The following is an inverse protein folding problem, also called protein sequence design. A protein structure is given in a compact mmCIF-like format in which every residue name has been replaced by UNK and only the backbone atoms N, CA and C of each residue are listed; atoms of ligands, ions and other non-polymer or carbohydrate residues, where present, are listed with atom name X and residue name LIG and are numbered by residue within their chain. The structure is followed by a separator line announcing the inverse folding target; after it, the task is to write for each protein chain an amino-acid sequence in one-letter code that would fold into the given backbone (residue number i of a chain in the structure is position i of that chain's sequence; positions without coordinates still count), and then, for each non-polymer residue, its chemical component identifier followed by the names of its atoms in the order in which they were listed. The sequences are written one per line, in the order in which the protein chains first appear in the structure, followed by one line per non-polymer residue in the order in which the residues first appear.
data_IF_616881948669
#
_entry.id   IF_616881948669
#
_cell.length_a   1.000
_cell.length_b   1.000
_cell.length_c   1.000
_cell.angle_alpha   90.00
_cell.angle_beta   90.00
_cell.angle_gamma   90.00
#
_symmetry.space_group_name_H-M   'P 1'
#
loop_
_entity.id
_entity.type
_entity.pdbx_description
1 polymer ?
#
# COMPACT_ATOMS: atom_id res chain seq x y z
N UNK A 1 -4.02 36.04 43.94
CA UNK A 1 -3.66 34.40 43.09
C UNK A 1 -3.79 33.37 41.95
N UNK A 2 -5.18 34.14 41.35
CA UNK A 2 -5.76 33.63 40.28
C UNK A 2 -4.47 33.73 39.31
N UNK A 3 -4.63 34.97 38.80
CA UNK A 3 -3.40 35.57 37.79
C UNK A 3 -2.24 34.81 37.83
N UNK A 4 -1.86 34.85 38.67
CA UNK A 4 -0.49 34.31 38.49
C UNK A 4 -0.04 32.88 38.05
N UNK A 5 -1.49 32.09 38.18
CA UNK A 5 -1.49 30.65 37.59
C UNK A 5 -1.86 30.90 36.73
N UNK A 6 -2.67 31.60 35.67
CA UNK A 6 -3.08 31.76 34.17
C UNK A 6 -1.67 31.90 33.64
N UNK A 7 -0.67 33.32 33.80
CA UNK A 7 0.52 33.57 33.29
C UNK A 7 1.42 32.60 33.29
N UNK A 8 1.43 31.37 34.38
CA UNK A 8 2.42 30.48 34.32
C UNK A 8 1.77 29.27 33.17
N UNK A 9 0.58 29.12 32.93
CA UNK A 9 -0.05 27.89 32.73
C UNK A 9 -0.03 28.67 31.20
N UNK A 10 0.00 29.54 30.68
CA UNK A 10 0.30 30.35 29.04
C UNK A 10 1.38 30.14 28.42
N UNK A 11 2.40 30.64 29.73
CA UNK A 11 4.30 30.09 29.72
C UNK A 11 4.52 28.86 29.23
N UNK A 12 4.04 28.33 30.31
CA UNK A 12 4.03 26.81 30.00
C UNK A 12 3.57 26.18 28.36
N UNK A 13 2.20 26.47 28.06
CA UNK A 13 1.80 26.20 26.90
C UNK A 13 2.82 26.68 25.80
N UNK A 14 3.51 28.20 25.91
CA UNK A 14 4.35 28.88 24.75
C UNK A 14 5.44 27.99 24.85
N UNK A 15 6.11 27.54 26.19
CA UNK A 15 7.14 26.66 26.00
C UNK A 15 6.92 24.86 25.55
N UNK A 16 6.00 24.72 25.73
CA UNK A 16 5.72 23.29 24.94
C UNK A 16 5.76 23.53 23.43
N UNK A 17 4.89 24.69 22.97
CA UNK A 17 4.57 25.26 21.44
C UNK A 17 6.01 25.54 20.86
N UNK A 18 7.27 25.80 21.65
CA UNK A 18 8.14 25.91 21.00
C UNK A 18 9.06 24.68 20.72
N UNK A 19 8.99 23.80 22.08
CA UNK A 19 9.47 22.52 22.09
C UNK A 19 9.16 21.67 20.78
N UNK A 20 8.13 21.81 20.77
CA UNK A 20 7.23 21.22 19.62
C UNK A 20 7.89 21.92 18.17
N UNK A 21 7.43 23.22 17.73
CA UNK A 21 8.21 24.11 16.69
C UNK A 21 9.53 23.46 16.42
N UNK A 22 10.82 23.95 17.52
CA UNK A 22 12.06 23.59 17.13
C UNK A 22 12.40 22.12 16.74
N UNK A 23 11.80 21.38 17.56
CA UNK A 23 11.81 19.59 16.91
C UNK A 23 11.51 19.52 15.34
N UNK A 24 10.46 20.30 14.78
CA UNK A 24 9.84 20.16 13.60
C UNK A 24 10.95 21.19 12.29
N UNK A 25 11.30 22.04 13.19
CA UNK A 25 12.47 22.99 12.59
C UNK A 25 13.58 21.65 11.93
N UNK A 26 14.33 21.11 13.15
CA UNK A 26 15.19 20.10 12.66
C UNK A 26 14.84 18.86 12.42
N UNK A 27 13.58 18.41 12.14
CA UNK A 27 13.10 17.47 11.12
C UNK A 27 12.58 17.61 9.85
N UNK A 28 12.44 18.93 9.24
CA UNK A 28 13.22 19.48 7.87
C UNK A 28 14.11 19.46 7.19
N UNK A 29 15.50 19.03 8.00
CA UNK A 29 16.61 18.73 7.60
C UNK A 29 17.58 17.40 7.85
N UNK A 30 16.75 16.61 8.38
CA UNK A 30 16.83 15.08 8.51
C UNK A 30 16.14 13.94 8.30
N UNK A 31 16.67 13.30 7.46
CA UNK A 31 16.04 11.73 7.34
C UNK A 31 15.02 10.78 8.97
N UNK A 32 14.19 11.65 9.40
CA UNK A 32 13.32 10.91 10.66
C UNK A 32 11.26 11.15 9.89
N UNK A 33 11.17 9.81 10.29
CA UNK A 33 9.47 9.48 10.08
C UNK A 33 8.94 10.53 10.72
N UNK A 34 8.63 11.77 10.17
CA UNK A 34 7.04 12.83 11.40
C UNK A 34 6.49 11.49 11.64
N UNK A 35 6.37 11.18 13.10
CA UNK A 35 5.68 9.88 13.69
C UNK A 35 4.32 10.35 13.76
N UNK A 36 3.23 9.62 13.72
CA UNK A 36 1.86 10.35 13.66
C UNK A 36 1.60 11.12 15.25
N UNK A 37 2.50 10.72 16.23
CA UNK A 37 2.41 11.18 17.71
C UNK A 37 2.71 12.27 17.78
N UNK A 38 3.36 13.20 16.57
CA UNK A 38 3.43 14.59 16.59
C UNK A 38 2.90 15.39 16.40
N UNK A 39 1.82 14.91 15.41
CA UNK A 39 0.25 15.52 15.24
C UNK A 39 -1.03 15.62 16.57
N UNK A 40 -0.78 14.33 16.95
CA UNK A 40 -1.28 14.27 17.99
C UNK A 40 -1.04 14.88 19.42
N UNK A 41 0.07 15.17 19.33
CA UNK A 41 0.48 16.38 20.70
C UNK A 41 -0.02 17.73 19.97
N UNK A 42 0.34 18.09 18.96
CA UNK A 42 -0.23 19.84 18.39
C UNK A 42 -1.26 19.86 18.70
N UNK A 43 -2.57 18.69 18.33
CA UNK A 43 -3.93 18.75 18.55
C UNK A 43 -3.99 18.50 20.06
N UNK A 44 -3.56 17.80 20.54
CA UNK A 44 -3.80 18.04 21.98
C UNK A 44 -3.81 19.52 22.72
N UNK A 45 -2.55 20.17 22.33
CA UNK A 45 -2.09 21.47 22.76
C UNK A 45 -3.14 22.50 22.60
N UNK A 46 -3.62 22.11 20.92
CA UNK A 46 -4.79 23.18 20.53
C UNK A 46 -6.07 23.15 21.11
N UNK A 47 -6.52 21.53 21.52
CA UNK A 47 -7.24 21.75 22.33
C UNK A 47 -7.54 21.99 23.96
N UNK A 48 -6.07 22.08 24.45
CA UNK A 48 -6.25 22.65 25.90
C UNK A 48 -6.37 24.23 25.58
N UNK A 49 -5.76 24.82 24.56
CA UNK A 49 -5.60 26.30 24.25
C UNK A 49 -7.01 26.86 24.17
N UNK A 50 -8.15 25.92 23.71
CA UNK A 50 -9.51 26.28 23.37
C UNK A 50 -10.20 25.95 24.28
N UNK A 51 -9.81 25.34 24.95
CA UNK A 51 -10.42 25.20 26.47
C UNK A 51 -10.24 26.48 27.36
N UNK A 52 -9.16 26.51 27.20
CA UNK A 52 -8.70 28.05 27.96
C UNK A 52 -9.07 29.28 28.00
N UNK A 53 -9.46 29.71 26.64
CA UNK A 53 -10.26 30.49 25.59
C UNK A 53 -11.51 29.95 26.11
N UNK A 54 -12.10 29.43 26.46
CA UNK A 54 -13.66 29.37 26.53
C UNK A 54 -13.99 29.78 27.85
N UNK A 55 -13.07 29.07 29.02
CA UNK A 55 -13.32 29.32 29.66
C UNK A 55 -12.92 31.01 30.64
N UNK A 56 -12.07 31.32 29.61
CA UNK A 56 -11.59 32.96 30.00
C UNK A 56 -12.54 33.79 29.39
N UNK A 57 -13.41 33.60 27.84
CA UNK A 57 -14.60 34.09 27.32
C UNK A 57 -15.92 34.18 28.50
N UNK A 58 -15.98 32.78 28.92
CA UNK A 58 -17.18 32.54 30.14
C UNK A 58 -16.68 33.69 31.68
N UNK A 59 -15.54 33.69 32.11
CA UNK A 59 -14.83 34.73 32.94
C UNK A 59 -15.32 35.87 32.48
N UNK A 60 -14.97 36.63 31.04
CA UNK A 60 -15.14 37.86 30.69
C UNK A 60 -16.76 38.39 31.20
N UNK A 61 -17.72 37.36 30.18
CA UNK A 61 -19.22 37.25 30.37
C UNK A 61 -19.69 37.61 31.38
N UNK A 62 -19.48 36.66 32.75
CA UNK A 62 -20.09 37.02 33.80
C UNK A 62 -19.50 38.17 34.08
N UNK A 63 -18.37 38.86 34.32
CA UNK A 63 -17.64 39.93 34.24
C UNK A 63 -18.65 41.01 34.02
N UNK A 64 -18.62 41.21 32.65
CA UNK A 64 -19.33 41.90 32.20
C UNK A 64 -20.90 42.36 32.59
N UNK A 65 -21.13 40.94 32.35
CA UNK A 65 -23.19 40.93 33.31
C UNK A 65 -23.06 41.52 34.78
N UNK A 66 -21.98 41.43 35.36
CA UNK A 66 -22.04 41.90 36.55
C UNK A 66 -21.45 43.55 36.39
N UNK A 67 -20.84 43.89 35.59
CA UNK A 67 -20.80 45.43 35.31
C UNK A 67 -21.92 46.22 35.17
N UNK A 68 -22.49 45.36 34.08
CA UNK A 68 -24.48 45.86 33.56
C UNK A 68 -25.24 46.22 34.75
N UNK A 69 -25.10 44.65 35.46
CA UNK A 69 -26.31 44.61 36.09
C UNK A 69 -25.76 46.17 37.61
N UNK A 70 -24.47 46.08 37.76
CA UNK A 70 -24.02 47.33 38.79
C UNK A 70 -24.36 48.42 38.21
N UNK A 71 -24.13 48.77 36.83
CA UNK A 71 -24.69 50.22 36.12
C UNK A 71 -26.00 50.17 35.99
N UNK A 72 -26.88 49.10 36.22
CA UNK A 72 -28.09 49.40 35.89
C UNK A 72 -28.64 49.64 37.48
N UNK A 73 -28.32 49.11 38.38
CA UNK A 73 -28.64 49.53 40.16
C UNK A 73 -28.15 50.35 40.28
N UNK A 74 -27.31 51.51 39.92
CA UNK A 74 -26.75 52.72 40.29
C UNK A 74 -27.52 53.78 39.65
N UNK A 75 -27.67 53.28 38.16
CA UNK A 75 -28.72 54.61 37.74
C UNK A 75 -30.59 54.17 38.59
N UNK A 76 -30.92 52.89 38.51
CA UNK A 76 -32.24 53.46 40.11
C UNK A 76 -31.88 53.79 41.34
N UNK A 77 -30.33 53.89 41.68
CA UNK A 77 -30.44 54.33 43.35
C UNK A 77 -29.68 55.93 43.41
N UNK A 78 -29.44 56.20 42.20
CA UNK A 78 -29.41 57.19 41.84
C UNK A 78 -30.70 58.35 40.88
N UNK A 79 -31.48 57.69 40.95
CA UNK A 79 -32.78 58.50 40.71
C UNK A 79 -33.89 58.25 41.99
N UNK A 80 -33.47 56.87 43.26
CA UNK A 80 -33.79 56.93 44.46
C UNK A 80 -33.47 57.54 46.13
N UNK A 81 -31.76 57.87 45.74
CA UNK A 81 -31.91 58.79 46.98
C UNK A 81 -30.05 58.90 46.61
N UNK A 82 -30.03 60.19 46.90
CA UNK A 82 -28.17 60.24 46.25
C UNK A 82 -27.28 60.10 48.27
N UNK A 83 -27.27 59.02 48.19
CA UNK A 83 -25.90 58.81 49.46
C UNK A 83 -24.53 58.83 48.61
N UNK A 84 -24.13 59.82 49.06
CA UNK A 84 -22.22 59.84 48.42
C UNK A 84 -21.59 58.94 49.06
N UNK A 85 -22.02 58.33 50.10
CA UNK A 85 -20.87 57.17 50.69
C UNK A 85 -20.63 55.63 49.81
N UNK A 86 -22.19 55.55 48.98
CA UNK A 86 -21.98 54.76 48.31
C UNK A 86 -21.61 54.19 47.00
N UNK A 87 -21.19 55.89 46.55
CA UNK A 87 -20.88 56.15 45.17
C UNK A 87 -19.24 56.01 45.45
N UNK A 88 -18.33 56.45 46.01
CA UNK A 88 -17.16 56.14 46.22
C UNK A 88 -16.36 54.81 46.05
N UNK A 89 -17.31 53.96 46.89
CA UNK A 89 -17.24 52.61 47.05
C UNK A 89 -17.44 51.84 45.56
N UNK A 90 -18.43 52.04 45.36
CA UNK A 90 -19.02 51.18 43.83
C UNK A 90 -17.61 51.95 42.88
N UNK A 91 -17.17 53.13 42.44
CA UNK A 91 -16.19 53.57 41.91
C UNK A 91 -14.90 52.65 42.11
N UNK A 92 -14.64 52.24 42.92
CA UNK A 92 -13.14 51.66 43.36
C UNK A 92 -13.64 50.04 43.00
N UNK A 93 -14.55 49.46 43.04
CA UNK A 93 -14.66 48.13 42.68
C UNK A 93 -14.94 48.13 41.06
N UNK A 94 -15.78 48.77 40.38
CA UNK A 94 -15.60 49.25 38.72
C UNK A 94 -14.10 49.42 38.25
N UNK A 95 -13.38 50.56 38.58
CA UNK A 95 -12.12 50.23 38.50
C UNK A 95 -11.25 49.05 38.23
N UNK A 96 -11.25 48.36 39.22
CA UNK A 96 -11.12 47.15 39.66
C UNK A 96 -11.30 45.69 38.59
N UNK A 97 -12.48 45.89 38.51
CA UNK A 97 -13.54 45.09 37.47
C UNK A 97 -12.48 45.20 36.35
N UNK A 98 -12.89 46.30 35.48
CA UNK A 98 -12.50 47.15 34.03
C UNK A 98 -11.24 46.81 34.47
N UNK A 99 -10.02 46.61 35.49
CA UNK A 99 -8.98 46.41 35.43
C UNK A 99 -8.55 44.77 34.90
N UNK A 100 -9.29 44.07 35.49
CA UNK A 100 -8.98 42.76 35.48
C UNK A 100 -10.17 42.25 34.20
N UNK A 101 -10.89 43.12 33.83
CA UNK A 101 -11.59 42.64 32.46
C UNK A 101 -10.23 42.71 30.97
N UNK A 102 -9.49 43.88 31.36
CA UNK A 102 -8.23 44.49 30.42
C UNK A 102 -6.91 43.14 30.99
N UNK A 103 -6.95 42.81 31.64
CA UNK A 103 -6.02 41.50 31.96
C UNK A 103 -6.48 40.36 30.89
N UNK A 104 -7.70 40.40 31.22
CA UNK A 104 -7.91 38.71 30.39
C UNK A 104 -8.75 38.78 29.19
N UNK A 105 -8.68 39.62 29.04
CA UNK A 105 -8.78 40.66 27.26
C UNK A 105 -7.18 40.44 27.01
N UNK A 106 -5.99 40.41 27.77
CA UNK A 106 -4.70 40.61 27.33
C UNK A 106 -4.41 39.17 27.85
N UNK A 107 -4.82 37.91 27.85
CA UNK A 107 -4.43 36.53 28.21
C UNK A 107 -4.99 36.36 27.17
N UNK A 108 -6.35 36.50 26.74
CA UNK A 108 -6.98 36.10 25.29
C UNK A 108 -6.08 36.13 23.82
N UNK A 109 -5.97 37.37 23.93
CA UNK A 109 -5.25 37.96 22.65
C UNK A 109 -3.74 37.25 22.74
N UNK A 110 -3.16 36.37 23.87
CA UNK A 110 -2.11 35.82 24.25
C UNK A 110 -2.68 34.60 23.39
N UNK A 111 -3.75 33.66 24.20
CA UNK A 111 -4.15 32.70 23.54
C UNK A 111 -4.22 32.26 22.07
N UNK A 112 -4.95 33.44 21.95
CA UNK A 112 -5.32 33.43 20.49
C UNK A 112 -4.00 33.99 19.39
N UNK A 113 -3.00 34.20 19.59
CA UNK A 113 -1.61 34.15 18.88
C UNK A 113 -1.16 33.07 18.96
N UNK A 114 -1.00 32.11 20.11
CA UNK A 114 -0.61 30.57 20.07
C UNK A 114 -1.46 30.41 19.12
N UNK A 115 -2.62 30.33 19.41
CA UNK A 115 -3.93 28.98 18.76
C UNK A 115 -3.37 28.87 17.33
N UNK A 116 -3.39 30.83 16.48
CA UNK A 116 -3.14 31.16 15.31
C UNK A 116 -1.56 30.45 14.79
N UNK A 117 -0.91 31.01 15.44
CA UNK A 117 0.95 30.27 15.33
C UNK A 117 0.89 28.69 15.03
N UNK A 118 -0.17 28.07 15.85
CA UNK A 118 -0.47 26.27 16.18
C UNK A 118 -0.83 25.97 14.57
N UNK A 119 -1.51 26.55 14.03
CA UNK A 119 -2.72 25.92 13.11
C UNK A 119 -1.54 26.75 11.63
N UNK A 120 -0.74 27.28 11.55
CA UNK A 120 0.12 27.96 10.78
C UNK A 120 1.04 26.49 10.86
N UNK A 121 1.79 26.37 11.86
CA UNK A 121 2.51 25.28 12.39
C UNK A 121 1.83 23.77 11.49
N UNK A 122 1.13 23.76 12.00
CA UNK A 122 -0.03 22.05 11.34
C UNK A 122 -0.19 22.07 9.80
N UNK A 123 -0.46 23.70 9.35
CA UNK A 123 -0.32 23.59 7.91
C UNK A 123 0.78 23.47 6.78
N UNK A 124 1.93 24.13 7.51
CA UNK A 124 3.44 24.02 6.99
C UNK A 124 3.46 22.56 6.78
N UNK A 125 2.99 21.32 8.45
CA UNK A 125 3.73 19.97 8.32
C UNK A 125 2.71 19.57 7.48
N UNK A 126 1.84 19.82 6.69
CA UNK A 126 0.94 18.95 6.34
C UNK A 126 1.53 19.55 4.76
N UNK A 127 2.00 20.66 4.11
CA UNK A 127 2.63 20.74 3.20
C UNK A 127 3.88 19.87 3.02
N UNK A 128 4.78 19.73 3.84
CA UNK A 128 5.86 19.10 4.03
C UNK A 128 5.67 17.71 3.86
N UNK A 129 4.83 17.31 4.64
CA UNK A 129 4.12 15.48 4.56
C UNK A 129 3.87 15.32 2.85
N UNK A 130 3.17 16.18 2.53
CA UNK A 130 2.56 16.19 0.94
C UNK A 130 3.41 15.90 -0.17
N UNK A 131 4.04 16.60 0.70
CA UNK A 131 5.17 16.88 -0.89
C UNK A 131 6.39 15.50 -0.71
N UNK A 132 6.97 15.41 0.38
CA UNK A 132 7.11 14.31 0.61
C UNK A 132 6.62 12.87 -0.11
N UNK A 133 5.51 12.82 0.33
CA UNK A 133 4.66 11.66 -0.42
C UNK A 133 4.46 11.47 -1.17
N UNK A 134 4.40 12.99 -2.39
CA UNK A 134 4.39 13.04 -3.68
C UNK A 134 5.79 12.96 -4.40
N UNK A 135 7.00 13.06 -3.94
CA UNK A 135 8.54 12.75 -3.84
C UNK A 135 8.60 11.22 -4.00
N UNK A 136 7.77 10.58 -3.18
CA UNK A 136 8.39 9.25 -2.60
C UNK A 136 7.32 8.16 -3.54
N UNK A 137 6.02 8.81 -4.34
CA UNK A 137 5.07 8.15 -5.03
C UNK A 137 6.41 8.51 -6.52
N UNK A 138 6.63 9.43 -6.58
CA UNK A 138 7.16 9.78 -8.20
C UNK A 138 8.37 8.71 -8.41
N UNK A 139 9.41 8.67 -7.40
CA UNK A 139 10.29 7.65 -7.15
C UNK A 139 10.06 6.35 -7.56
N UNK A 140 8.90 5.92 -6.94
CA UNK A 140 8.10 4.66 -6.93
C UNK A 140 7.69 4.10 -8.52
N UNK A 141 6.35 5.49 -8.91
CA UNK A 141 6.10 4.91 -10.20
C UNK A 141 6.99 4.90 -11.17
N UNK A 142 8.03 5.89 -11.38
CA UNK A 142 9.58 5.40 -12.27
C UNK A 142 9.86 3.98 -12.21
N UNK A 143 10.10 3.34 -10.77
CA UNK A 143 10.74 2.16 -10.59
C UNK A 143 9.87 1.31 -11.12
N UNK A 144 7.96 1.15 -10.84
CA UNK A 144 6.94 0.42 -11.40
C UNK A 144 7.22 0.42 -13.16
N UNK A 145 7.10 1.63 -13.25
CA UNK A 145 7.25 1.43 -15.13
C UNK A 145 8.62 0.81 -15.58
N UNK A 146 9.62 1.31 -15.25
CA UNK A 146 11.39 0.14 -15.82
C UNK A 146 10.56 -1.54 -15.44
N UNK A 147 9.99 -1.76 -13.93
CA UNK A 147 9.77 -2.95 -14.08
C UNK A 147 8.50 -3.52 -14.91
N UNK A 148 7.36 -2.87 -15.39
CA UNK A 148 6.12 -3.16 -15.84
C UNK A 148 7.07 -3.04 -17.65
N UNK A 149 7.99 -2.01 -18.21
CA UNK A 149 8.31 -2.38 -19.04
C UNK A 149 9.75 -4.00 -19.60
N UNK A 150 10.55 -4.37 -18.51
CA UNK A 150 10.90 -5.16 -18.20
C UNK A 150 10.09 -6.58 -17.70
N UNK A 151 8.98 -6.56 -17.35
CA UNK A 151 7.94 -7.72 -17.66
C UNK A 151 7.36 -7.45 -18.99
N UNK A 152 7.10 -6.67 -19.66
CA UNK A 152 6.68 -6.52 -21.07
C UNK A 152 7.71 -7.63 -21.95
N UNK A 153 8.91 -7.29 -21.68
CA UNK A 153 10.10 -7.78 -22.88
C UNK A 153 9.91 -9.30 -22.37
N UNK A 154 9.92 -9.59 -21.38
CA UNK A 154 10.05 -10.90 -20.37
C UNK A 154 9.25 -12.07 -20.90
N UNK A 155 7.89 -11.57 -21.25
CA UNK A 155 6.38 -12.06 -21.75
C UNK A 155 6.64 -12.03 -23.29
N UNK A 156 7.39 -11.20 -23.47
CA UNK A 156 7.63 -11.74 -25.20
C UNK A 156 8.56 -12.36 -25.92
N UNK A 157 9.75 -12.84 -24.72
CA UNK A 157 10.82 -13.39 -24.66
C UNK A 157 9.76 -14.71 -24.51
N UNK A 158 9.68 -15.01 -23.63
CA UNK A 158 8.49 -16.24 -23.07
C UNK A 158 7.74 -16.64 -24.06
N UNK A 159 7.27 -15.83 -25.20
CA UNK A 159 5.92 -16.34 -25.94
C UNK A 159 6.94 -16.99 -27.26
N UNK A 160 7.94 -16.15 -27.54
CA UNK A 160 9.30 -16.76 -28.46
C UNK A 160 9.41 -17.82 -28.06
N UNK A 161 10.25 -18.35 -27.04
CA UNK A 161 10.59 -19.13 -26.69
C UNK A 161 9.62 -20.75 -26.87
N UNK A 162 8.12 -20.42 -26.00
CA UNK A 162 6.86 -21.25 -26.54
C UNK A 162 7.00 -21.56 -27.96
N UNK A 163 7.10 -20.34 -28.46
CA UNK A 163 6.64 -20.97 -29.68
C UNK A 163 8.28 -21.41 -30.51
N UNK A 164 8.84 -21.29 -30.28
CA UNK A 164 10.47 -22.48 -30.56
C UNK A 164 10.25 -23.56 -29.93
N UNK A 165 9.76 -23.55 -28.64
CA UNK A 165 9.64 -25.30 -28.38
C UNK A 165 8.17 -25.82 -28.87
N UNK A 166 7.79 -25.31 -29.25
CA UNK A 166 6.15 -25.72 -30.01
C UNK A 166 7.06 -26.52 -31.38
N UNK A 167 7.92 -25.66 -32.18
CA UNK A 167 8.39 -26.07 -33.17
C UNK A 167 9.83 -27.10 -33.25
N UNK A 168 10.34 -27.15 -31.80
CA UNK A 168 11.03 -28.60 -31.56
C UNK A 168 10.57 -29.97 -31.34
N UNK A 169 8.94 -29.40 -30.40
CA UNK A 169 8.25 -30.19 -30.25
C UNK A 169 7.58 -31.36 -31.40
N UNK A 170 7.16 -30.18 -32.49
CA UNK A 170 6.96 -31.00 -34.00
C UNK A 170 8.09 -31.97 -34.24
N UNK A 171 9.53 -31.66 -34.33
CA UNK A 171 10.78 -32.30 -34.62
C UNK A 171 10.54 -33.50 -34.25
N UNK A 172 10.88 -33.70 -33.16
CA UNK A 172 10.48 -34.39 -31.69
C UNK A 172 9.62 -35.54 -32.28
N UNK A 173 8.68 -35.48 -32.48
CA UNK A 173 7.44 -36.43 -32.87
C UNK A 173 7.55 -36.97 -33.74
N UNK A 174 8.50 -36.11 -35.18
CA UNK A 174 9.10 -36.67 -36.26
C UNK A 174 10.13 -37.89 -36.09
N UNK A 175 10.88 -37.54 -35.18
CA UNK A 175 12.10 -38.12 -35.39
C UNK A 175 11.66 -39.62 -34.52
N UNK A 176 10.92 -39.73 -33.66
CA UNK A 176 10.06 -40.85 -32.70
C UNK A 176 9.61 -41.82 -33.42
N UNK A 177 8.53 -40.98 -34.81
CA UNK A 177 7.68 -41.26 -35.62
C UNK A 177 8.71 -42.63 -36.56
N UNK A 178 10.02 -41.96 -37.02
CA UNK A 178 10.42 -42.71 -37.82
C UNK A 178 11.33 -44.04 -36.87
N UNK A 179 11.86 -43.50 -35.95
CA UNK A 179 12.38 -44.64 -34.81
C UNK A 179 11.69 -45.98 -34.63
N UNK A 180 10.25 -45.76 -34.63
CA UNK A 180 8.89 -46.57 -33.88
C UNK A 180 8.70 -47.60 -35.14
N UNK A 181 8.56 -46.74 -36.87
CA UNK A 181 8.95 -47.63 -38.23
C UNK A 181 10.39 -48.28 -38.16
N UNK A 182 11.44 -47.98 -37.81
CA UNK A 182 12.55 -48.62 -38.06
C UNK A 182 12.65 -49.53 -37.59
N UNK A 183 12.81 -49.71 -35.86
CA UNK A 183 12.55 -50.62 -34.99
C UNK A 183 12.13 -52.33 -35.40
N UNK A 184 10.84 -52.43 -35.57
CA UNK A 184 10.49 -53.27 -36.12
C UNK A 184 10.76 -54.36 -37.68
N UNK A 185 11.03 -53.07 -38.42
CA UNK A 185 11.92 -53.13 -38.94
C UNK A 185 13.35 -54.23 -39.54
N UNK A 186 14.07 -53.90 -38.31
CA UNK A 186 15.39 -53.84 -38.17
C UNK A 186 15.52 -55.54 -37.46
N UNK A 187 14.02 -55.76 -36.23
CA UNK A 187 13.73 -56.73 -35.65
C UNK A 187 13.54 -57.89 -36.71
N UNK A 188 12.79 -57.54 -37.26
CA UNK A 188 12.38 -58.77 -38.48
C UNK A 188 13.49 -58.93 -39.55
N UNK A 189 14.39 -58.01 -39.91
CA UNK A 189 15.65 -58.30 -40.63
C UNK A 189 16.65 -59.02 -39.86
N UNK A 190 16.78 -59.25 -38.90
CA UNK A 190 17.67 -59.76 -37.98
C UNK A 190 16.90 -61.02 -37.44
N UNK A 191 15.68 -61.13 -37.15
CA UNK A 191 15.29 -62.69 -36.97
C UNK A 191 15.42 -63.24 -38.84
N UNK A 192 14.91 -62.45 -39.39
CA UNK A 192 15.39 -63.51 -40.87
C UNK A 192 17.17 -63.62 -40.78
N UNK A 193 17.47 -63.24 -40.76
CA UNK A 193 19.19 -62.96 -41.22
C UNK A 193 19.65 -64.29 -40.39
N UNK A 194 19.11 -64.11 -38.85
CA UNK A 194 19.54 -65.30 -37.91
C UNK A 194 19.15 -66.92 -38.24
N UNK A 195 17.78 -66.46 -39.13
CA UNK A 195 17.10 -68.32 -39.81
C UNK A 195 17.07 -68.87 -41.12
N UNK A 196 17.84 -67.92 -42.12
CA UNK A 196 18.34 -68.08 -42.68
C UNK A 196 19.72 -69.15 -42.81
N UNK A 197 19.90 -69.56 -41.65
CA UNK A 197 21.43 -70.53 -41.44
C UNK A 197 21.04 -71.58 -41.17
N UNK A 198 20.57 -72.79 -41.54
CA UNK A 198 20.59 -74.11 -42.04
C UNK A 198 21.07 -74.26 -42.60
N UNK A 199 22.55 -74.55 -42.59
CA UNK A 199 23.45 -75.47 -43.74
C UNK A 199 23.00 -77.02 -43.28
N UNK A 200 21.72 -77.55 -44.44
CA UNK A 200 21.91 -78.94 -44.01
C UNK A 200 22.61 -79.16 -45.63
N UNK A 201 23.70 -80.27 -45.54
CA UNK A 201 24.85 -80.49 -46.45
C UNK A 201 24.39 -81.32 -47.21
N UNK A 202 23.58 -81.28 -48.26
CA UNK A 202 23.11 -81.67 -49.44
C UNK A 202 22.21 -80.41 -50.64
N UNK A 203 23.27 -79.79 -51.33
CA UNK A 203 23.36 -79.68 -52.67
C UNK A 203 21.85 -79.10 -53.75
N UNK A 204 20.77 -78.71 -52.70
CA UNK A 204 19.71 -78.16 -53.54
C UNK A 204 18.99 -77.18 -52.35
N UNK A 205 19.01 -75.84 -53.28
CA UNK A 205 18.71 -74.65 -53.17
C UNK A 205 17.59 -74.67 -53.27
N UNK A 206 16.15 -75.04 -52.04
CA UNK A 206 14.87 -74.96 -52.00
C UNK A 206 14.92 -73.75 -51.21
N UNK A 207 14.27 -72.27 -51.81
CA UNK A 207 13.57 -71.44 -51.99
C UNK A 207 12.41 -71.73 -51.09
N UNK A 208 12.64 -71.69 -49.72
CA UNK A 208 11.43 -72.43 -48.92
C UNK A 208 10.00 -71.15 -48.87
N UNK A 209 8.88 -72.00 -49.05
CA UNK A 209 7.68 -71.08 -49.35
C UNK A 209 7.11 -69.81 -48.19
N UNK A 210 8.48 -69.77 -47.45
CA UNK A 210 8.50 -69.07 -46.19
C UNK A 210 8.48 -67.12 -46.92
N UNK A 211 8.57 -66.58 -47.81
CA UNK A 211 8.52 -65.46 -47.97
C UNK A 211 7.03 -64.78 -48.01
N UNK A 212 6.30 -65.59 -47.82
CA UNK A 212 4.96 -65.10 -47.46
C UNK A 212 4.42 -65.14 -46.10
N UNK A 213 5.16 -66.08 -45.09
CA UNK A 213 5.37 -65.33 -43.89
C UNK A 213 6.63 -64.24 -43.23
N UNK A 214 7.14 -63.76 -44.33
CA UNK A 214 8.11 -62.43 -43.84
C UNK A 214 7.16 -61.55 -44.35
N UNK A 215 5.93 -61.65 -45.19
CA UNK A 215 4.83 -60.41 -45.84
C UNK A 215 3.84 -60.34 -44.92
N UNK A 216 3.96 -61.36 -44.37
CA UNK A 216 2.59 -61.23 -43.00
C UNK A 216 3.09 -60.90 -41.67
N UNK A 217 4.38 -61.61 -41.37
CA UNK A 217 5.20 -60.87 -40.09
C UNK A 217 5.01 -59.90 -39.82
N UNK A 218 5.73 -59.31 -41.56
CA UNK A 218 6.20 -57.58 -41.20
C UNK A 218 4.84 -56.52 -41.20
N UNK A 219 3.45 -57.54 -41.73
CA UNK A 219 2.29 -56.75 -41.99
C UNK A 219 1.65 -56.88 -40.19
N UNK A 220 2.05 -57.59 -39.67
CA UNK A 220 1.18 -57.80 -38.45
C UNK A 220 1.95 -56.97 -37.35
N UNK A 221 3.72 -56.40 -37.54
CA UNK A 221 4.46 -55.90 -36.80
C UNK A 221 4.03 -54.63 -37.39
N UNK A 222 3.64 -54.17 -38.91
CA UNK A 222 3.73 -52.57 -38.70
C UNK A 222 2.09 -52.25 -38.69
N UNK A 223 1.28 -53.21 -38.42
CA UNK A 223 -0.15 -53.42 -37.95
C UNK A 223 -0.31 -53.04 -36.49
N UNK A 224 0.15 -53.89 -35.64
CA UNK A 224 1.11 -53.69 -34.36
C UNK A 224 1.04 -52.30 -34.09
N UNK A 225 2.58 -51.69 -34.39
CA UNK A 225 3.17 -50.47 -34.69
C UNK A 225 1.99 -48.85 -34.22
N UNK A 226 1.11 -49.21 -35.74
CA UNK A 226 0.14 -48.35 -36.00
C UNK A 226 -0.70 -48.57 -35.02
N UNK A 227 -1.29 -49.44 -34.76
CA UNK A 227 -2.42 -49.80 -33.68
C UNK A 227 -1.94 -49.39 -32.48
N UNK A 228 -0.81 -49.52 -31.87
CA UNK A 228 -0.08 -49.26 -30.62
C UNK A 228 -0.08 -47.60 -30.36
N UNK A 229 0.62 -46.81 -31.69
CA UNK A 229 0.57 -45.59 -32.10
C UNK A 229 -1.74 -44.68 -32.57
N UNK A 230 -1.72 -45.57 -32.55
CA UNK A 230 -3.35 -45.16 -32.54
C UNK A 230 -3.86 -45.05 -31.44
N UNK A 231 -3.69 -45.80 -30.07
CA UNK A 231 -3.91 -46.17 -29.14
C UNK A 231 -3.59 -45.02 -28.00
N UNK A 232 -2.46 -44.67 -28.43
CA UNK A 232 -1.76 -43.64 -27.61
C UNK A 232 -2.34 -42.20 -28.25
N UNK A 233 -2.19 -42.00 -29.31
CA UNK A 233 -2.91 -40.92 -29.56
C UNK A 233 -4.43 -40.61 -29.12
N UNK A 234 -5.15 -41.55 -28.54
CA UNK A 234 -6.77 -41.97 -28.11
C UNK A 234 -6.49 -41.41 -26.56
N UNK A 235 -5.39 -41.68 -26.30
CA UNK A 235 -4.87 -41.75 -24.52
C UNK A 235 -5.05 -40.44 -24.25
N UNK A 236 -3.97 -39.75 -24.90
CA UNK A 236 -3.61 -38.25 -24.80
C UNK A 236 -4.47 -37.17 -25.36
N UNK A 237 -5.17 -37.72 -25.88
CA UNK A 237 -6.73 -36.59 -26.54
C UNK A 237 -7.78 -37.29 -25.11
N UNK A 238 -7.64 -38.09 -24.63
CA UNK A 238 -8.59 -38.25 -23.05
C UNK A 238 -8.05 -37.36 -21.90
N UNK A 239 -6.61 -37.41 -21.78
CA UNK A 239 -5.81 -36.84 -20.99
C UNK A 239 -6.07 -35.27 -20.97
N UNK A 240 -5.74 -35.06 -22.28
CA UNK A 240 -5.71 -33.25 -22.49
C UNK A 240 -6.64 -32.57 -22.01
N UNK A 241 -8.20 -33.47 -22.24
CA UNK A 241 -9.57 -33.27 -22.18
C UNK A 241 -9.66 -33.05 -20.88
N UNK A 242 -8.78 -33.64 -19.90
CA UNK A 242 -9.10 -33.76 -18.25
C UNK A 242 -8.43 -32.35 -17.43
N UNK A 243 -7.25 -31.68 -18.67
CA UNK A 243 -6.29 -30.74 -18.08
C UNK A 243 -7.28 -29.29 -17.99
N UNK A 244 -7.70 -29.26 -19.15
CA UNK A 244 -8.76 -27.94 -19.45
C UNK A 244 -9.69 -27.37 -18.29
N UNK A 245 -10.29 -28.63 -17.75
CA UNK A 245 -11.42 -28.19 -16.54
C UNK A 245 -11.41 -27.89 -15.38
N UNK A 246 -9.49 -27.82 -14.95
CA UNK A 246 -9.19 -27.00 -13.97
C UNK A 246 -8.52 -25.91 -14.27
#
# INVERSE_FOLDING_TARGET
MLERNWTSYLITLEEQRRETSDKFLFLGSCKISVELQDIHDIHKIQARTRAAISIIEGTMDVISTVVDLRNLVQDYANQACQSPLASNLSHLVVAELKQLLSIFRNHMRTASKILQSLEDTKVMLLAIINHRHNDVIQMHTSSIDALSAAASTDSRLRTQIASKTLAESSIMRIATLITVFYLPINLTTAFFSTNLMIFQGTGTIELRKSVWVFIVMTGVLLGSTVMAAWIWKRIEKARGRKNRVH
#
